data_IF_245216823890
#
_entry.id   IF_245216823890
#
_cell.length_a   1.000
_cell.length_b   1.000
_cell.length_c   1.000
_cell.angle_alpha   90.00
_cell.angle_beta   90.00
_cell.angle_gamma   90.00
#
_symmetry.space_group_name_H-M   'P 1'
#
loop_
_entity.id
_entity.type
_entity.pdbx_description
1 polymer ?
#
# COMPACT_ATOMS: atom_id res chain seq x y z
N UNK A 1 -69.57 12.39 -49.00
CA UNK A 1 -69.80 13.57 -49.43
C UNK A 1 -67.92 14.11 -50.19
N UNK A 2 -68.61 14.31 -51.32
CA UNK A 2 -67.80 15.07 -52.79
C UNK A 2 -67.59 16.24 -52.41
N UNK A 3 -66.83 17.06 -53.00
CA UNK A 3 -65.51 17.11 -53.02
C UNK A 3 -64.64 18.40 -53.11
N UNK A 4 -63.43 18.45 -53.97
CA UNK A 4 -62.65 19.29 -54.27
C UNK A 4 -61.74 20.18 -53.86
N UNK A 5 -59.90 20.23 -54.02
CA UNK A 5 -60.00 20.24 -55.79
C UNK A 5 -58.73 20.85 -55.88
N UNK A 6 -57.62 20.27 -56.81
CA UNK A 6 -56.68 21.40 -57.14
C UNK A 6 -55.64 21.72 -56.36
N UNK A 7 -54.43 22.34 -57.06
CA UNK A 7 -53.22 22.06 -58.46
C UNK A 7 -51.91 21.92 -57.96
N UNK A 8 -51.62 21.55 -58.55
CA UNK A 8 -49.77 21.60 -59.08
C UNK A 8 -49.03 22.85 -58.44
N UNK A 9 -47.59 22.90 -58.19
CA UNK A 9 -46.64 23.58 -58.49
C UNK A 9 -45.16 23.16 -57.97
N UNK A 10 -44.51 22.50 -58.92
CA UNK A 10 -43.30 22.21 -58.50
C UNK A 10 -42.29 23.19 -58.58
N UNK A 11 -41.32 23.64 -57.84
CA UNK A 11 -40.31 24.54 -57.98
C UNK A 11 -39.24 23.51 -57.71
N UNK A 12 -38.09 23.34 -58.80
CA UNK A 12 -37.06 22.78 -58.62
C UNK A 12 -35.95 24.15 -58.11
N UNK A 13 -35.27 24.41 -57.51
CA UNK A 13 -34.43 25.07 -56.57
C UNK A 13 -33.02 24.20 -56.80
N UNK A 14 -32.08 24.83 -57.51
CA UNK A 14 -30.56 24.08 -57.67
C UNK A 14 -29.96 25.01 -56.68
N UNK A 15 -29.31 24.20 -55.43
CA UNK A 15 -28.53 24.77 -54.77
C UNK A 15 -27.11 23.87 -54.90
N UNK A 16 -26.11 24.65 -55.39
CA UNK A 16 -24.91 24.51 -55.28
C UNK A 16 -24.44 23.66 -54.40
N UNK A 17 -23.47 22.02 -54.71
CA UNK A 17 -22.47 21.71 -53.85
C UNK A 17 -21.37 22.98 -53.35
N UNK A 18 -21.39 23.26 -52.34
CA UNK A 18 -20.31 23.87 -51.33
C UNK A 18 -19.51 22.91 -50.63
N UNK A 19 -18.75 22.05 -51.53
CA UNK A 19 -18.05 20.93 -51.06
C UNK A 19 -16.97 21.70 -49.77
N UNK A 20 -17.61 21.51 -48.45
CA UNK A 20 -17.31 21.95 -47.21
C UNK A 20 -16.10 20.89 -47.01
N UNK A 21 -14.85 21.44 -47.23
CA UNK A 21 -13.28 21.00 -46.54
C UNK A 21 -13.39 20.87 -45.05
N UNK A 22 -13.65 19.82 -44.61
CA UNK A 22 -14.08 19.38 -43.29
C UNK A 22 -12.94 20.06 -42.36
N UNK A 23 -12.58 21.41 -41.65
CA UNK A 23 -11.77 21.85 -40.85
C UNK A 23 -11.19 20.47 -40.24
N UNK A 24 -9.78 20.44 -40.46
CA UNK A 24 -9.25 19.65 -39.39
C UNK A 24 -9.34 19.48 -37.87
N UNK A 25 -10.27 18.83 -37.44
CA UNK A 25 -10.23 18.71 -36.08
C UNK A 25 -8.72 18.74 -35.60
N UNK A 26 -8.59 19.50 -34.98
CA UNK A 26 -7.44 19.73 -33.72
C UNK A 26 -7.07 18.87 -32.68
N UNK A 27 -7.09 17.53 -32.81
CA UNK A 27 -6.96 16.69 -32.20
C UNK A 27 -6.09 17.37 -30.49
N UNK A 28 -6.79 17.52 -29.55
CA UNK A 28 -6.48 18.38 -28.19
C UNK A 28 -4.81 17.54 -28.12
N UNK A 29 -3.53 17.82 -27.89
CA UNK A 29 -2.64 17.22 -27.76
C UNK A 29 -2.97 16.60 -26.48
N UNK A 30 -2.50 15.25 -26.47
CA UNK A 30 -2.74 14.37 -25.11
C UNK A 30 -2.06 15.06 -23.69
N UNK A 31 -2.86 15.11 -22.41
CA UNK A 31 -2.35 16.02 -21.40
C UNK A 31 -0.85 15.01 -20.80
N UNK A 32 0.08 15.81 -20.28
CA UNK A 32 1.10 14.50 -19.72
C UNK A 32 0.59 13.70 -18.88
N UNK A 33 1.01 13.01 -18.38
CA UNK A 33 0.95 11.89 -17.12
C UNK A 33 2.80 12.09 -16.38
N UNK A 34 2.78 12.09 -15.28
CA UNK A 34 3.40 11.77 -14.19
C UNK A 34 3.23 9.73 -13.47
N UNK A 35 3.98 9.02 -13.90
CA UNK A 35 3.65 7.97 -12.63
C UNK A 35 4.98 7.73 -12.00
N UNK A 36 4.55 7.44 -10.63
CA UNK A 36 5.37 6.87 -9.36
C UNK A 36 5.25 5.84 -9.02
N UNK A 37 5.94 4.64 -9.44
CA UNK A 37 5.97 3.41 -9.04
C UNK A 37 4.84 3.01 -9.27
N UNK A 38 4.39 3.08 -10.89
CA UNK A 38 3.30 2.86 -11.68
C UNK A 38 1.85 3.26 -11.54
N UNK A 39 1.88 3.95 -10.21
CA UNK A 39 0.57 4.65 -9.78
C UNK A 39 0.97 6.39 -10.29
N UNK A 40 -0.22 6.85 -10.95
CA UNK A 40 -0.86 8.23 -11.33
C UNK A 40 -0.53 9.28 -9.92
N UNK A 41 0.66 10.29 -10.29
CA UNK A 41 0.84 11.30 -9.27
C UNK A 41 0.10 12.53 -9.98
N UNK A 42 -0.46 13.58 -9.19
CA UNK A 42 -1.07 14.25 -9.15
C UNK A 42 0.26 15.24 -9.17
N UNK A 43 0.34 16.39 -9.80
CA UNK A 43 1.29 17.24 -9.75
C UNK A 43 0.54 19.03 -10.30
N UNK A 44 1.37 19.73 -9.77
CA UNK A 44 0.88 21.12 -10.39
C UNK A 44 2.01 21.89 -11.62
N UNK A 45 1.11 22.19 -12.50
CA UNK A 45 2.20 22.92 -13.61
C UNK A 45 2.36 21.44 -14.73
N UNK A 46 2.59 21.92 -15.75
CA UNK A 46 2.75 20.69 -16.94
C UNK A 46 4.25 20.57 -17.30
N UNK A 47 4.62 19.29 -17.49
CA UNK A 47 5.79 19.10 -17.87
C UNK A 47 6.86 20.10 -19.30
N UNK A 48 7.14 20.23 -19.87
CA UNK A 48 7.45 21.29 -20.89
C UNK A 48 8.87 20.59 -21.64
N UNK A 49 8.94 20.76 -22.73
CA UNK A 49 10.16 20.44 -23.31
C UNK A 49 11.11 21.58 -23.54
N UNK A 50 11.89 21.98 -23.84
CA UNK A 50 13.17 23.08 -23.72
C UNK A 50 14.43 22.78 -23.86
N UNK A 51 14.92 23.24 -25.39
CA UNK A 51 16.15 22.80 -25.84
C UNK A 51 16.57 21.27 -25.90
N UNK A 52 15.46 20.24 -26.34
CA UNK A 52 15.31 18.91 -26.15
C UNK A 52 15.31 18.11 -25.01
N UNK A 53 14.89 19.34 -23.88
CA UNK A 53 15.05 18.57 -22.61
C UNK A 53 13.77 18.82 -22.12
N UNK A 54 13.24 17.74 -21.93
CA UNK A 54 12.02 17.09 -20.23
C UNK A 54 12.10 18.22 -19.12
N UNK A 55 11.24 18.90 -18.95
CA UNK A 55 11.23 19.51 -17.65
C UNK A 55 10.12 19.42 -16.63
N UNK A 56 10.50 19.05 -15.77
CA UNK A 56 9.38 18.59 -14.98
C UNK A 56 9.17 19.39 -13.68
N UNK A 57 7.75 19.07 -12.74
CA UNK A 57 7.25 20.32 -11.69
C UNK A 57 8.11 19.09 -10.57
N UNK A 58 9.13 20.11 -9.99
CA UNK A 58 9.77 19.58 -9.19
C UNK A 58 9.37 19.27 -7.92
N UNK A 59 8.12 20.19 -6.98
CA UNK A 59 8.15 20.15 -5.70
C UNK A 59 7.63 18.88 -5.58
N UNK A 60 6.11 18.91 -6.80
CA UNK A 60 5.43 16.95 -6.63
C UNK A 60 5.68 15.90 -6.19
N UNK A 61 7.12 16.09 -7.30
CA UNK A 61 8.05 14.59 -7.58
C UNK A 61 8.86 14.55 -6.01
N UNK A 62 9.58 15.46 -5.91
CA UNK A 62 10.40 15.40 -4.78
C UNK A 62 9.61 14.46 -3.21
N UNK A 63 8.50 15.70 -3.10
CA UNK A 63 7.36 15.38 -1.95
C UNK A 63 6.92 14.36 -1.77
N UNK A 64 6.87 14.08 -2.71
CA UNK A 64 6.50 12.04 -3.41
C UNK A 64 7.38 11.17 -2.90
N UNK A 65 7.87 11.35 -3.26
CA UNK A 65 9.88 10.65 -2.26
C UNK A 65 10.29 10.94 -0.86
N UNK A 66 9.57 11.47 -0.55
CA UNK A 66 9.97 11.83 1.31
C UNK A 66 10.52 13.17 1.34
N UNK A 67 11.10 13.98 0.07
CA UNK A 67 11.76 14.66 0.18
C UNK A 67 11.64 16.23 0.94
N UNK A 68 11.80 16.89 1.49
CA UNK A 68 11.55 18.13 2.11
C UNK A 68 11.99 19.16 1.09
N UNK A 69 11.13 20.11 0.52
CA UNK A 69 11.34 21.54 -0.60
C UNK A 69 11.06 22.30 0.38
N UNK A 70 11.92 23.38 0.21
CA UNK A 70 11.96 24.70 1.18
C UNK A 70 11.78 25.76 -0.05
N UNK A 71 11.41 27.02 0.06
CA UNK A 71 11.96 28.02 -1.64
C UNK A 71 12.05 29.05 -0.51
N UNK A 72 13.41 29.88 -0.64
CA UNK A 72 13.75 31.09 -0.35
C UNK A 72 13.65 32.03 -1.60
N UNK A 73 12.43 32.78 -1.41
CA UNK A 73 11.78 33.94 -2.44
C UNK A 73 13.21 35.44 -3.14
N UNK A 74 14.17 35.69 -1.72
CA UNK A 74 15.03 36.95 -1.97
C UNK A 74 16.24 35.83 -2.76
N UNK A 75 17.00 34.94 -2.83
CA UNK A 75 17.27 34.22 -3.24
C UNK A 75 17.39 33.64 -4.54
N UNK A 76 15.70 33.44 -4.55
CA UNK A 76 15.30 32.81 -5.97
C UNK A 76 15.82 31.02 -5.83
N UNK A 77 15.75 30.41 -5.23
CA UNK A 77 16.37 29.47 -4.50
C UNK A 77 15.82 27.98 -3.90
N UNK A 78 15.78 27.02 -4.30
CA UNK A 78 14.88 26.16 -3.94
C UNK A 78 16.00 24.93 -3.14
N UNK A 79 15.87 24.44 -2.14
CA UNK A 79 16.72 23.59 -1.45
C UNK A 79 15.91 22.62 -1.11
N UNK A 80 16.28 20.98 -1.16
CA UNK A 80 15.70 19.93 -1.64
C UNK A 80 16.37 19.05 -0.41
N UNK A 81 16.29 18.41 0.62
CA UNK A 81 16.58 17.72 1.53
C UNK A 81 15.98 16.60 1.57
N UNK A 82 16.62 15.31 1.64
CA UNK A 82 16.11 14.18 1.50
C UNK A 82 17.26 12.83 3.02
N UNK A 83 16.76 12.79 3.64
CA UNK A 83 17.33 11.81 4.92
C UNK A 83 17.96 13.04 5.61
N UNK A 84 18.71 12.47 7.31
CA UNK A 84 19.31 13.23 8.48
C UNK A 84 20.54 13.12 8.49
N UNK A 85 21.48 14.13 8.99
CA UNK A 85 22.99 13.90 8.96
C UNK A 85 23.49 13.89 7.38
N UNK A 86 25.06 13.45 7.88
CA UNK A 86 26.29 13.49 7.08
C UNK A 86 25.75 12.73 5.42
N UNK A 87 24.75 11.86 5.30
CA UNK A 87 24.77 10.80 4.15
C UNK A 87 23.63 11.58 4.10
N UNK A 88 22.97 12.38 4.06
CA UNK A 88 21.74 13.36 3.69
C UNK A 88 22.35 14.06 2.76
N UNK A 89 21.23 14.19 1.34
CA UNK A 89 21.32 14.95 -0.11
C UNK A 89 20.23 15.66 0.32
N UNK A 90 21.53 16.65 0.11
CA UNK A 90 21.08 18.35 0.25
C UNK A 90 21.21 19.12 -1.56
N UNK A 91 20.07 19.17 -2.18
CA UNK A 91 20.56 20.16 -3.27
C UNK A 91 20.00 21.48 -3.44
N UNK A 92 20.07 22.32 -3.94
CA UNK A 92 20.03 24.01 -4.03
C UNK A 92 20.09 24.19 -5.71
N UNK A 93 18.88 24.73 -5.96
CA UNK A 93 18.63 24.91 -7.19
C UNK A 93 18.18 26.45 -7.23
N UNK A 94 18.95 26.95 -8.36
CA UNK A 94 18.52 28.72 -8.45
C UNK A 94 18.02 28.84 -9.40
N UNK A 95 16.62 29.59 -9.37
CA UNK A 95 16.23 29.81 -10.83
C UNK A 95 16.82 30.70 -11.93
N UNK A 96 16.63 30.20 -12.96
CA UNK A 96 17.64 30.71 -14.09
C UNK A 96 19.34 30.75 -14.34
N UNK A 97 19.53 29.79 -13.53
CA UNK A 97 21.43 29.41 -13.23
C UNK A 97 21.52 27.84 -13.34
N UNK A 98 22.25 27.45 -14.33
CA UNK A 98 22.86 26.21 -14.71
C UNK A 98 23.21 25.71 -14.16
N UNK A 99 23.52 26.12 -13.23
CA UNK A 99 24.50 25.44 -11.59
C UNK A 99 23.68 25.21 -10.30
N UNK A 100 23.61 24.42 -10.36
CA UNK A 100 23.44 23.49 -9.07
C UNK A 100 24.64 22.92 -7.74
N UNK A 101 23.99 23.21 -6.79
CA UNK A 101 24.57 22.53 -5.82
C UNK A 101 23.97 21.66 -5.15
N UNK A 102 25.27 19.96 -4.76
CA UNK A 102 24.61 19.19 -4.06
C UNK A 102 25.70 18.62 -3.14
N UNK A 103 25.02 18.57 -1.90
CA UNK A 103 25.77 18.21 -1.03
C UNK A 103 27.15 19.40 -0.68
N UNK A 104 27.23 20.68 -1.32
CA UNK A 104 28.13 22.08 -1.31
C UNK A 104 28.63 21.93 -2.55
N UNK A 105 29.24 21.18 -3.37
CA UNK A 105 29.75 20.73 -5.00
C UNK A 105 28.75 20.80 -5.81
N UNK A 106 28.89 21.55 -6.82
CA UNK A 106 28.42 22.22 -7.83
C UNK A 106 28.05 21.31 -9.05
N UNK A 107 27.35 21.38 -9.55
CA UNK A 107 26.46 20.64 -10.51
C UNK A 107 26.11 21.47 -11.81
N UNK A 108 26.69 20.98 -12.96
CA UNK A 108 25.91 21.58 -14.39
C UNK A 108 24.96 21.23 -14.61
N UNK A 109 23.59 21.61 -15.15
CA UNK A 109 22.72 20.98 -15.30
C UNK A 109 22.39 21.76 -17.00
N UNK A 110 21.79 20.95 -17.60
CA UNK A 110 21.09 20.90 -19.53
C UNK A 110 21.05 22.03 -19.64
N UNK A 111 19.67 22.24 -18.70
CA UNK A 111 18.88 23.65 -18.85
C UNK A 111 18.46 23.98 -17.58
N UNK A 112 18.58 25.59 -17.22
CA UNK A 112 18.11 26.22 -16.23
C UNK A 112 16.73 25.78 -15.87
N UNK A 113 16.82 25.70 -13.92
CA UNK A 113 15.59 25.86 -13.80
C UNK A 113 14.34 26.87 -13.75
N UNK A 114 13.64 26.76 -14.01
CA UNK A 114 12.64 28.05 -14.77
C UNK A 114 11.30 28.13 -13.69
N UNK A 115 10.12 29.40 -13.80
CA UNK A 115 8.88 29.45 -12.98
C UNK A 115 8.34 29.40 -14.11
N UNK A 116 7.12 28.69 -14.59
CA UNK A 116 6.35 28.45 -15.04
C UNK A 116 4.94 27.98 -14.22
N UNK A 117 4.00 29.11 -14.85
CA UNK A 117 2.71 29.18 -13.93
C UNK A 117 3.37 28.55 -12.32
N UNK A 118 4.19 29.84 -11.82
CA UNK A 118 4.37 29.45 -10.21
C UNK A 118 4.76 28.11 -10.03
N UNK A 119 4.87 27.36 -10.97
CA UNK A 119 5.60 26.03 -10.49
C UNK A 119 7.48 26.20 -10.97
N UNK A 120 8.09 25.59 -10.16
CA UNK A 120 9.46 25.62 -10.75
C UNK A 120 9.73 24.27 -11.00
N UNK A 121 10.42 24.38 -12.85
CA UNK A 121 10.68 23.17 -13.23
C UNK A 121 12.11 22.91 -13.44
N UNK A 122 12.87 21.62 -13.19
CA UNK A 122 13.81 21.28 -13.68
C UNK A 122 14.30 20.04 -14.56
N UNK A 123 15.50 19.74 -15.02
CA UNK A 123 15.72 18.76 -15.98
C UNK A 123 15.18 17.53 -15.27
N UNK A 124 14.32 16.76 -16.09
CA UNK A 124 13.93 15.06 -15.67
C UNK A 124 15.16 14.43 -15.37
N UNK A 125 16.92 14.62 -16.08
CA UNK A 125 17.72 13.76 -15.65
C UNK A 125 18.75 14.21 -14.63
N UNK A 126 18.33 15.32 -14.09
CA UNK A 126 18.74 15.59 -13.13
C UNK A 126 18.39 15.25 -11.83
N UNK A 127 16.74 15.38 -11.88
CA UNK A 127 15.95 14.49 -10.53
C UNK A 127 16.56 13.45 -10.39
N UNK A 128 16.66 12.59 -11.63
CA UNK A 128 17.07 10.92 -11.59
C UNK A 128 18.68 11.18 -10.95
N UNK A 129 19.32 11.77 -11.05
CA UNK A 129 20.91 11.28 -10.68
C UNK A 129 20.74 11.55 -8.76
N UNK A 130 20.27 12.63 -8.74
CA UNK A 130 20.39 13.04 -7.54
C UNK A 130 19.82 12.23 -6.67
N UNK A 131 18.91 11.62 -6.50
CA UNK A 131 17.85 11.20 -5.80
C UNK A 131 17.40 9.40 -6.06
N UNK A 132 18.16 8.94 -6.98
CA UNK A 132 18.53 7.56 -7.15
C UNK A 132 16.74 7.11 -7.61
N UNK A 133 16.04 8.32 -8.05
CA UNK A 133 14.77 7.29 -8.78
C UNK A 133 15.26 7.32 -10.47
N UNK A 134 14.64 6.13 -10.93
CA UNK A 134 14.76 6.04 -11.99
C UNK A 134 13.89 6.67 -12.89
N UNK A 135 14.37 7.44 -13.94
CA UNK A 135 13.16 8.07 -14.66
C UNK A 135 13.28 8.03 -16.30
N UNK A 136 11.95 8.08 -17.37
CA UNK A 136 11.75 7.32 -18.04
C UNK A 136 10.62 8.46 -18.86
N UNK A 137 10.79 8.42 -20.16
CA UNK A 137 9.77 9.64 -21.09
C UNK A 137 9.56 8.59 -21.96
N UNK A 138 8.30 8.97 -21.81
CA UNK A 138 6.99 8.03 -23.43
C UNK A 138 7.46 9.28 -24.10
N UNK A 139 7.33 9.57 -25.54
CA UNK A 139 6.45 10.30 -26.14
C UNK A 139 5.13 9.98 -26.71
N UNK A 140 5.23 8.39 -26.70
CA UNK A 140 3.84 8.16 -27.83
C UNK A 140 2.94 8.65 -26.83
N UNK A 141 2.88 8.23 -25.45
CA UNK A 141 1.84 8.17 -24.37
C UNK A 141 2.03 9.84 -23.56
N UNK A 142 2.91 10.32 -23.42
CA UNK A 142 3.36 11.73 -23.07
C UNK A 142 3.77 11.39 -21.69
N UNK A 143 4.40 10.30 -21.31
CA UNK A 143 4.43 9.91 -19.86
C UNK A 143 5.67 10.19 -19.01
N UNK A 144 5.57 10.67 -18.07
CA UNK A 144 6.88 10.86 -17.37
C UNK A 144 6.65 9.35 -16.49
N UNK A 145 7.41 8.25 -16.30
CA UNK A 145 7.67 7.22 -15.93
C UNK A 145 8.64 6.99 -14.38
N UNK A 146 8.66 7.43 -13.10
CA UNK A 146 9.08 7.45 -12.06
C UNK A 146 9.28 6.23 -11.58
N UNK A 147 10.50 5.52 -11.04
CA UNK A 147 10.61 4.24 -10.42
C UNK A 147 11.67 4.71 -9.31
N UNK A 148 11.24 4.82 -7.90
CA UNK A 148 11.41 5.34 -7.08
C UNK A 148 12.88 4.28 -6.34
N UNK A 149 13.54 4.71 -5.37
CA UNK A 149 15.01 3.66 -5.27
C UNK A 149 14.10 2.75 -4.29
N UNK A 150 15.04 1.57 -4.24
CA UNK A 150 14.93 0.83 -2.97
C UNK A 150 15.22 1.27 -1.39
N UNK A 151 14.25 1.10 -0.81
CA UNK A 151 13.57 1.53 0.84
C UNK A 151 13.89 0.45 2.06
N UNK A 152 14.58 0.71 3.10
CA UNK A 152 13.96 -0.19 3.91
C UNK A 152 12.70 -0.26 4.72
N UNK A 153 11.93 -1.24 4.72
CA UNK A 153 10.39 -1.41 4.94
C UNK A 153 10.61 -2.80 5.89
N UNK A 154 9.64 -1.83 7.11
CA UNK A 154 9.19 -3.07 8.22
C UNK A 154 9.06 -4.26 6.99
N UNK A 155 8.85 -5.53 7.07
CA UNK A 155 8.52 -6.71 6.32
C UNK A 155 7.37 -7.93 7.21
N UNK A 156 6.50 -8.06 7.32
CA UNK A 156 5.63 -9.44 7.54
C UNK A 156 5.03 -10.24 6.53
N UNK A 157 5.82 -11.67 7.11
CA UNK A 157 5.18 -12.39 6.19
C UNK A 157 4.06 -13.98 6.82
N UNK A 158 2.50 -13.86 6.26
CA UNK A 158 2.22 -14.90 6.98
C UNK A 158 2.06 -16.25 5.79
N UNK A 159 2.53 -17.30 7.22
CA UNK A 159 2.74 -18.04 6.62
C UNK A 159 1.72 -19.80 7.14
N UNK A 160 1.21 -19.85 6.23
CA UNK A 160 -0.38 -19.88 6.60
C UNK A 160 -0.65 -21.11 5.23
N UNK A 161 -1.25 -22.50 5.48
CA UNK A 161 -2.16 -22.95 4.16
C UNK A 161 -1.10 -23.43 3.54
N UNK A 162 -0.34 -24.09 2.89
CA UNK A 162 0.72 -24.56 2.18
C UNK A 162 1.68 -23.30 1.63
N UNK A 163 2.95 -22.74 2.58
CA UNK A 163 3.40 -22.16 2.65
C UNK A 163 5.17 -22.08 2.45
N UNK A 164 4.83 -23.49 2.78
CA UNK A 164 6.71 -24.52 2.53
C UNK A 164 7.31 -24.31 1.69
N UNK A 165 7.05 -23.91 0.64
CA UNK A 165 7.70 -23.46 -0.64
C UNK A 165 8.78 -22.71 -0.18
N UNK A 166 7.92 -21.63 0.93
CA UNK A 166 8.82 -19.77 0.95
C UNK A 166 9.27 -19.84 2.46
N UNK A 167 9.90 -21.46 2.78
CA UNK A 167 9.92 -21.46 4.31
C UNK A 167 11.55 -20.56 4.31
N UNK A 168 12.47 -20.64 3.62
CA UNK A 168 13.60 -20.21 3.22
C UNK A 168 13.77 -18.47 2.97
N UNK A 169 12.39 -17.23 3.21
CA UNK A 169 12.08 -16.27 2.91
C UNK A 169 12.38 -15.95 4.36
N UNK A 170 11.70 -16.83 5.44
CA UNK A 170 11.89 -16.06 6.74
C UNK A 170 12.94 -15.29 7.30
N UNK A 171 13.86 -16.15 7.49
CA UNK A 171 15.06 -15.15 7.78
C UNK A 171 15.33 -13.72 7.39
N UNK A 172 14.67 -13.74 6.34
CA UNK A 172 14.88 -12.22 5.73
C UNK A 172 13.93 -11.04 5.73
N UNK A 173 12.90 -11.48 6.50
CA UNK A 173 11.61 -10.78 7.10
C UNK A 173 11.71 -10.27 8.60
N UNK A 174 11.31 -9.52 8.60
CA UNK A 174 11.20 -8.44 9.96
C UNK A 174 10.39 -9.57 11.37
N UNK A 175 9.06 -10.25 10.71
CA UNK A 175 8.43 -10.89 11.09
C UNK A 175 7.57 -11.47 10.42
N UNK A 176 7.31 -13.14 10.73
CA UNK A 176 6.21 -14.30 10.35
C UNK A 176 5.42 -14.36 11.27
N UNK A 177 4.19 -14.29 10.44
CA UNK A 177 2.81 -14.59 11.37
C UNK A 177 2.03 -16.25 11.00
N UNK A 178 2.30 -16.92 11.79
CA UNK A 178 1.85 -18.47 11.44
C UNK A 178 0.86 -18.62 12.02
N UNK A 179 -0.12 -18.97 10.63
CA UNK A 179 -1.80 -19.05 10.59
C UNK A 179 -1.80 -20.73 10.77
N UNK A 180 -1.87 -21.08 12.17
CA UNK A 180 -1.78 -22.45 13.41
C UNK A 180 -2.97 -22.38 14.17
N UNK A 181 -3.78 -21.58 14.08
CA UNK A 181 -4.89 -21.33 14.92
C UNK A 181 -5.96 -20.94 14.63
N UNK A 182 -7.41 -20.84 15.51
CA UNK A 182 -8.53 -20.34 15.14
C UNK A 182 -9.07 -20.02 16.42
N UNK A 183 -10.24 -19.25 16.26
CA UNK A 183 -11.49 -19.42 17.15
C UNK A 183 -12.45 -19.98 16.03
N UNK A 184 -13.05 -21.34 16.62
CA UNK A 184 -13.57 -22.03 15.96
C UNK A 184 -15.53 -21.44 15.58
N UNK A 185 -16.27 -21.41 14.96
CA UNK A 185 -17.64 -21.23 14.66
C UNK A 185 -18.32 -21.65 16.23
N UNK A 186 -18.27 -22.80 17.11
CA UNK A 186 -18.57 -22.64 18.49
C UNK A 186 -18.07 -21.61 19.33
N UNK A 187 -16.88 -20.32 19.10
CA UNK A 187 -16.34 -20.21 20.19
C UNK A 187 -15.24 -20.33 20.68
N UNK A 188 -14.45 -21.53 20.31
CA UNK A 188 -12.84 -22.23 21.57
C UNK A 188 -12.27 -21.56 20.35
N UNK A 189 -11.09 -21.42 20.93
CA UNK A 189 -9.83 -21.20 20.45
C UNK A 189 -9.41 -22.99 20.46
N UNK A 190 -8.78 -23.41 19.42
CA UNK A 190 -8.02 -24.70 18.78
C UNK A 190 -6.70 -24.33 17.64
N UNK A 191 -5.98 -25.21 17.49
CA UNK A 191 -5.28 -25.56 16.97
C UNK A 191 -5.32 -26.30 15.65
N UNK A 192 -6.55 -26.71 15.79
CA UNK A 192 -7.19 -27.49 14.52
C UNK A 192 -8.44 -26.80 13.42
N UNK A 193 -8.28 -27.43 12.18
CA UNK A 193 -9.15 -26.36 11.48
C UNK A 193 -9.37 -27.18 10.32
N UNK A 194 -9.98 -26.39 9.18
CA UNK A 194 -9.71 -27.05 7.62
C UNK A 194 -8.36 -26.01 7.20
N UNK A 195 -8.33 -25.05 7.63
CA UNK A 195 -7.30 -24.53 6.89
C UNK A 195 -6.64 -23.19 7.60
N UNK A 196 -6.66 -22.91 9.11
CA UNK A 196 -6.09 -22.54 9.94
C UNK A 196 -5.85 -23.77 10.99
N UNK A 197 -4.74 -24.25 10.82
CA UNK A 197 -3.93 -25.09 11.61
C UNK A 197 -2.41 -26.03 12.23
N UNK A 198 -2.27 -26.63 13.03
CA UNK A 198 -0.63 -26.48 13.39
C UNK A 198 -0.53 -27.60 12.28
N UNK A 199 0.16 -27.55 11.23
CA UNK A 199 1.05 -28.48 10.82
C UNK A 199 1.51 -29.48 11.12
N UNK A 200 1.94 -31.00 10.16
CA UNK A 200 2.18 -31.91 10.14
C UNK A 200 3.81 -31.26 10.38
N UNK A 201 4.84 -32.60 11.18
CA UNK A 201 6.42 -32.31 10.86
C UNK A 201 6.26 -32.59 9.26
N UNK A 202 7.48 -32.14 8.85
CA UNK A 202 8.14 -32.58 7.41
C UNK A 202 9.46 -32.71 7.11
N UNK A 203 9.92 -33.77 7.35
CA UNK A 203 10.77 -34.67 7.89
C UNK A 203 11.46 -33.96 9.15
N UNK A 204 12.41 -33.28 8.99
CA UNK A 204 13.72 -32.75 10.28
C UNK A 204 12.75 -31.47 10.55
N UNK A 205 11.55 -30.75 9.99
CA UNK A 205 10.90 -29.77 9.93
C UNK A 205 9.70 -29.91 10.60
N UNK A 206 10.24 -29.05 12.13
CA UNK A 206 8.61 -29.15 12.66
C UNK A 206 7.97 -27.83 13.48
N UNK A 207 6.70 -27.92 13.35
CA UNK A 207 6.04 -26.37 13.52
C UNK A 207 6.81 -25.53 14.71
N UNK A 208 7.37 -26.27 15.72
CA UNK A 208 8.43 -25.74 16.90
C UNK A 208 9.44 -25.52 16.44
N UNK A 209 10.13 -25.87 15.47
CA UNK A 209 11.36 -25.77 14.66
C UNK A 209 11.56 -24.37 14.19
N UNK A 210 10.37 -24.50 13.25
CA UNK A 210 10.29 -23.28 12.41
C UNK A 210 9.84 -22.30 13.49
N UNK A 211 9.26 -21.99 14.58
CA UNK A 211 9.31 -20.69 15.30
C UNK A 211 10.57 -20.30 15.85
N UNK A 212 11.23 -21.77 16.29
CA UNK A 212 13.29 -21.20 17.11
C UNK A 212 13.49 -20.89 16.21
N UNK A 213 13.70 -21.17 14.63
CA UNK A 213 14.46 -21.07 13.52
C UNK A 213 14.44 -19.35 13.41
N UNK A 214 12.77 -18.83 13.54
CA UNK A 214 12.18 -17.58 13.39
C UNK A 214 13.13 -16.90 13.83
N UNK A 215 12.74 -16.95 15.84
CA UNK A 215 13.24 -16.56 16.71
C UNK A 215 14.82 -16.48 16.48
N UNK A 216 15.76 -17.47 16.52
CA UNK A 216 17.01 -17.46 16.29
C UNK A 216 17.79 -16.05 14.98
N UNK A 217 16.98 -16.27 13.99
CA UNK A 217 17.55 -15.51 12.66
C UNK A 217 16.63 -13.88 13.29
N UNK A 218 16.11 -13.42 14.14
CA UNK A 218 15.61 -12.51 14.79
C UNK A 218 14.50 -12.34 13.45
N UNK A 219 13.95 -12.80 13.36
CA UNK A 219 12.22 -12.49 12.54
C UNK A 219 11.37 -13.22 13.61
N UNK A 220 10.34 -12.30 14.30
CA UNK A 220 9.66 -12.00 15.33
C UNK A 220 8.21 -13.19 15.35
N UNK A 221 8.09 -14.36 15.43
CA UNK A 221 7.24 -15.20 15.13
C UNK A 221 5.89 -14.83 15.90
N UNK A 222 4.80 -14.49 15.28
CA UNK A 222 3.96 -14.50 15.54
C UNK A 222 2.97 -15.50 15.90
N UNK A 223 1.85 -15.88 16.97
CA UNK A 223 0.62 -17.08 16.53
C UNK A 223 -0.26 -15.91 16.29
N UNK A 224 -0.54 -16.98 14.66
CA UNK A 224 -1.57 -16.00 14.10
C UNK A 224 -3.13 -16.60 14.65
N UNK A 225 -3.85 -15.58 14.92
CA UNK A 225 -5.18 -16.29 15.42
C UNK A 225 -6.24 -15.93 14.52
N UNK A 226 -6.89 -16.58 13.51
CA UNK A 226 -8.07 -16.40 12.87
C UNK A 226 -9.35 -16.81 13.18
N UNK A 227 -10.43 -15.41 13.00
CA UNK A 227 -11.65 -15.86 13.38
C UNK A 227 -12.69 -15.12 12.30
N UNK A 228 -14.01 -15.53 11.58
CA UNK A 228 -14.29 -14.96 10.55
C UNK A 228 -15.82 -14.75 11.28
N UNK A 229 -16.67 -14.05 11.20
CA UNK A 229 -17.80 -13.34 11.78
C UNK A 229 -19.01 -13.26 10.84
N UNK A 230 -19.32 -14.49 10.10
CA UNK A 230 -19.93 -14.50 9.14
C UNK A 230 -21.88 -14.18 9.82
N UNK A 231 -21.76 -15.06 10.93
CA UNK A 231 -23.39 -15.30 11.91
C UNK A 231 -23.67 -14.68 12.91
N UNK A 232 -22.26 -14.27 13.34
CA UNK A 232 -22.33 -13.41 14.38
C UNK A 232 -21.27 -14.72 15.68
N UNK A 233 -20.75 -15.79 15.53
CA UNK A 233 -20.04 -16.65 15.81
C UNK A 233 -18.92 -15.70 17.01
N UNK A 234 -18.39 -15.12 16.03
CA UNK A 234 -17.20 -14.02 16.41
C UNK A 234 -17.71 -13.35 17.33
N UNK A 235 -18.43 -12.27 16.86
CA UNK A 235 -19.31 -11.13 17.93
C UNK A 235 -19.44 -11.81 18.91
N UNK A 236 -20.82 -13.11 19.13
CA UNK A 236 -20.66 -13.37 20.47
C UNK A 236 -19.32 -13.53 21.10
N UNK A 237 -18.36 -14.54 20.91
CA UNK A 237 -17.02 -14.43 21.88
C UNK A 237 -16.57 -12.89 22.00
N UNK A 238 -16.62 -12.17 21.62
CA UNK A 238 -15.81 -10.64 21.50
C UNK A 238 -17.01 -9.82 22.69
N UNK A 239 -18.45 -10.27 22.54
CA UNK A 239 -19.46 -9.42 23.39
C UNK A 239 -19.48 -10.00 24.86
N UNK A 240 -19.77 -11.43 24.68
CA UNK A 240 -19.02 -12.46 25.84
C UNK A 240 -18.14 -12.36 27.29
N UNK A 241 -18.29 -11.91 28.40
CA UNK A 241 -17.11 -11.59 29.12
C UNK A 241 -16.19 -12.82 29.42
N UNK A 242 -16.98 -14.33 29.46
CA UNK A 242 -16.47 -15.53 29.98
C UNK A 242 -16.09 -15.84 28.65
N UNK A 243 -16.46 -15.77 27.84
CA UNK A 243 -15.52 -16.39 26.24
C UNK A 243 -14.59 -15.68 25.61
N UNK A 244 -15.00 -14.34 26.44
CA UNK A 244 -13.57 -13.71 25.82
C UNK A 244 -12.47 -13.84 26.47
N UNK A 245 -12.45 -14.01 28.38
CA UNK A 245 -11.47 -14.12 29.08
C UNK A 245 -11.03 -15.53 28.58
N UNK A 246 -11.93 -16.56 28.35
CA UNK A 246 -11.05 -18.15 27.94
C UNK A 246 -10.15 -17.83 26.95
N UNK A 247 -10.72 -17.62 26.08
CA UNK A 247 -10.31 -16.90 24.19
C UNK A 247 -8.79 -16.77 24.51
N UNK A 248 -8.69 -15.34 25.19
CA UNK A 248 -7.49 -14.38 25.60
C UNK A 248 -6.11 -15.61 26.38
N UNK A 249 -7.43 -16.28 27.79
CA UNK A 249 -5.84 -16.88 27.82
C UNK A 249 -5.70 -18.31 26.95
N UNK A 250 -6.22 -18.71 26.34
CA UNK A 250 -5.77 -20.16 25.71
C UNK A 250 -5.13 -19.31 24.68
N UNK A 251 -5.38 -18.19 24.05
CA UNK A 251 -4.23 -17.48 22.94
C UNK A 251 -2.85 -17.16 23.69
N UNK A 252 -2.80 -16.76 25.19
CA UNK A 252 -1.88 -15.83 25.89
C UNK A 252 -0.69 -17.43 26.01
N UNK A 253 -1.73 -18.48 26.48
CA UNK A 253 -0.78 -19.95 27.38
C UNK A 253 -0.24 -20.49 26.14
N UNK A 254 -0.76 -20.78 24.99
CA UNK A 254 -0.02 -21.09 23.72
C UNK A 254 0.56 -20.54 23.09
N UNK A 255 0.89 -19.48 23.13
CA UNK A 255 2.07 -18.04 22.61
C UNK A 255 3.20 -18.51 23.60
N UNK A 256 3.00 -18.55 25.00
CA UNK A 256 3.92 -18.57 25.74
C UNK A 256 4.81 -20.69 25.61
N UNK A 257 3.65 -21.13 25.70
CA UNK A 257 4.02 -22.57 25.47
C UNK A 257 4.97 -23.21 24.46
N UNK A 258 4.25 -22.42 23.18
CA UNK A 258 5.14 -22.62 21.61
C UNK A 258 5.90 -21.56 21.70
N UNK A 259 6.37 -20.74 22.45
CA UNK A 259 7.60 -19.60 22.15
C UNK A 259 7.72 -18.79 21.24
N UNK A 260 6.56 -18.34 20.79
CA UNK A 260 5.99 -17.51 20.11
C UNK A 260 6.53 -16.05 20.52
N UNK A 261 6.50 -14.80 20.48
CA UNK A 261 7.14 -13.37 20.49
C UNK A 261 5.96 -12.57 20.52
N UNK A 262 4.46 -12.89 19.71
CA UNK A 262 3.17 -11.93 19.83
C UNK A 262 2.34 -12.64 19.41
N UNK A 263 1.10 -12.28 19.50
CA UNK A 263 -0.01 -12.67 18.47
C UNK A 263 -0.39 -11.59 17.64
N UNK A 264 -1.19 -12.24 16.60
CA UNK A 264 -1.41 -11.51 15.73
C UNK A 264 -3.29 -12.07 15.68
N UNK A 265 -4.07 -11.14 16.09
CA UNK A 265 -5.88 -10.98 15.34
C UNK A 265 -6.29 -11.15 14.52
N UNK A 266 -6.41 -11.80 13.39
CA UNK A 266 -6.80 -11.63 12.31
C UNK A 266 -8.61 -11.77 12.39
N UNK A 267 -9.06 -11.49 12.94
CA UNK A 267 -10.59 -11.54 13.31
C UNK A 267 -11.64 -10.52 12.20
N UNK A 268 -12.47 -11.39 11.22
CA UNK A 268 -12.32 -10.61 10.02
C UNK A 268 -14.08 -10.65 10.01
N UNK A 269 -15.07 -9.89 9.22
CA UNK A 269 -16.35 -10.05 9.15
C UNK A 269 -17.18 -8.84 10.31
N UNK A 270 -16.62 -8.62 11.45
CA UNK A 270 -17.30 -7.53 12.16
C UNK A 270 -17.87 -6.56 12.33
N UNK A 271 -18.93 -6.19 12.40
CA UNK A 271 -19.80 -5.15 12.12
C UNK A 271 -20.72 -5.37 10.91
N UNK A 272 -20.57 -6.47 10.00
CA UNK A 272 -21.27 -6.61 8.81
C UNK A 272 -22.96 -6.81 8.60
N UNK A 273 -23.05 -7.87 10.04
CA UNK A 273 -24.32 -8.57 9.91
C UNK A 273 -24.53 -8.28 11.46
N UNK A 274 -24.16 -7.75 12.29
CA UNK A 274 -24.00 -7.73 13.86
C UNK A 274 -24.50 -5.96 13.87
N UNK A 275 -24.78 -5.35 15.61
CA UNK A 275 -24.83 -4.39 15.08
C UNK A 275 -23.39 -3.42 15.57
N UNK A 276 -23.01 -2.72 14.66
CA UNK A 276 -22.02 -2.07 14.27
C UNK A 276 -21.11 -1.75 15.45
N UNK A 277 -22.16 -0.70 16.63
CA UNK A 277 -21.69 0.13 17.70
C UNK A 277 -20.94 -0.73 18.64
N UNK A 278 -22.04 -1.82 18.62
CA UNK A 278 -21.84 -3.02 19.78
C UNK A 278 -20.76 -3.57 19.71
N UNK A 279 -20.47 -4.04 18.57
CA UNK A 279 -19.44 -5.19 17.88
C UNK A 279 -17.89 -4.65 18.12
N UNK A 280 -18.12 -2.88 17.44
CA UNK A 280 -17.18 -2.31 17.44
C UNK A 280 -16.41 -1.62 18.87
N UNK A 281 -17.23 -1.83 19.83
CA UNK A 281 -17.16 -1.17 21.14
C UNK A 281 -16.47 -2.38 21.99
N UNK A 282 -17.44 -3.58 21.71
CA UNK A 282 -16.95 -5.03 22.43
C UNK A 282 -15.55 -5.22 21.42
N UNK A 283 -15.30 -5.04 20.37
CA UNK A 283 -14.02 -5.68 19.66
C UNK A 283 -12.78 -4.69 20.64
N UNK A 284 -13.12 -4.09 20.63
CA UNK A 284 -12.09 -2.37 21.15
C UNK A 284 -12.00 -3.07 22.42
N UNK A 285 -12.21 -3.43 23.48
CA UNK A 285 -12.33 -3.95 24.86
C UNK A 285 -11.90 -5.38 24.66
N UNK A 286 -12.09 -6.37 23.61
CA UNK A 286 -11.29 -7.43 23.20
C UNK A 286 -9.85 -6.92 23.24
N UNK A 287 -9.48 -5.93 22.51
CA UNK A 287 -7.96 -6.14 21.99
C UNK A 287 -7.46 -5.46 23.35
N UNK A 288 -7.84 -4.32 23.58
CA UNK A 288 -7.72 -3.53 25.41
C UNK A 288 -7.58 -4.98 26.36
N UNK A 289 -8.40 -6.18 26.88
CA UNK A 289 -7.95 -7.08 27.75
C UNK A 289 -7.10 -7.75 27.10
N UNK A 290 -6.78 -7.88 25.94
CA UNK A 290 -5.46 -8.95 25.36
C UNK A 290 -4.13 -7.95 25.57
N UNK A 291 -4.09 -6.70 25.30
CA UNK A 291 -3.00 -6.28 25.61
C UNK A 291 -2.40 -6.10 26.66
N UNK A 292 -3.20 -5.95 27.48
CA UNK A 292 -2.87 -6.33 28.81
C UNK A 292 -2.26 -7.71 29.48
N UNK A 293 -2.63 -8.67 28.86
CA UNK A 293 -2.12 -9.97 28.92
C UNK A 293 -1.44 -9.78 28.02
N UNK A 294 -0.95 -9.65 26.86
CA UNK A 294 0.37 -9.93 26.07
C UNK A 294 1.28 -9.06 26.94
N UNK A 295 0.91 -8.00 27.16
CA UNK A 295 2.23 -7.06 27.92
C UNK A 295 2.95 -7.58 29.42
N UNK A 296 1.95 -8.32 30.16
CA UNK A 296 2.44 -9.14 31.05
C UNK A 296 3.09 -10.44 30.86
N UNK A 297 2.61 -11.11 29.55
CA UNK A 297 3.83 -12.33 29.24
C UNK A 297 5.10 -11.78 28.21
N UNK A 298 5.00 -10.35 28.27
CA UNK A 298 6.01 -10.44 27.28
C UNK A 298 6.45 -10.36 25.83
N UNK A 299 5.34 -10.54 25.38
CA UNK A 299 4.00 -10.71 23.73
C UNK A 299 3.75 -9.38 23.30
N UNK A 300 4.17 -9.34 21.84
CA UNK A 300 4.25 -8.54 21.11
C UNK A 300 2.67 -8.41 20.64
N UNK A 301 1.64 -7.85 20.47
CA UNK A 301 0.39 -7.51 19.62
C UNK A 301 -0.21 -6.72 18.38
N UNK A 302 -0.19 -7.77 17.37
CA UNK A 302 -0.91 -6.80 16.13
C UNK A 302 -1.98 -7.10 15.32
N UNK A 303 -2.59 -6.18 14.81
CA UNK A 303 -4.33 -6.70 14.41
C UNK A 303 -3.84 -6.42 12.71
N UNK A 304 -4.57 -7.62 12.02
CA UNK A 304 -4.94 -7.61 11.13
C UNK A 304 -6.38 -7.09 10.80
N UNK A 305 -6.73 -6.11 10.21
CA UNK A 305 -8.00 -5.22 9.91
C UNK A 305 -8.65 -5.43 8.45
N UNK A 306 -9.67 -5.06 8.47
CA UNK A 306 -10.18 -5.12 7.28
C UNK A 306 -10.46 -3.67 7.00
N UNK A 307 -10.16 -3.11 5.51
CA UNK A 307 -10.06 -1.49 5.39
C UNK A 307 -11.46 -0.63 5.90
N UNK A 308 -11.09 0.68 5.96
CA UNK A 308 -12.06 1.83 6.66
C UNK A 308 -13.16 1.75 5.50
N UNK A 309 -12.12 1.41 4.18
CA UNK A 309 -13.63 2.04 3.34
C UNK A 309 -14.20 0.63 2.38
N UNK A 310 -14.40 -0.50 3.42
CA UNK A 310 -14.87 -1.62 3.41
C UNK A 310 -16.37 -1.16 3.83
N UNK A 311 -17.21 -2.75 3.52
CA UNK A 311 -18.36 -2.71 4.31
C UNK A 311 -18.44 -3.16 5.66
N UNK A 312 -17.32 -3.45 6.41
CA UNK A 312 -17.07 -4.06 7.69
C UNK A 312 -16.97 -2.88 8.56
N UNK A 313 -17.78 -2.69 9.67
CA UNK A 313 -17.34 -1.38 10.53
C UNK A 313 -17.18 -1.92 12.22
N UNK A 314 -16.80 -2.81 12.39
CA UNK A 314 -16.22 -3.26 13.97
C UNK A 314 -14.89 -2.62 14.33
N UNK A 315 -14.43 -1.94 13.42
CA UNK A 315 -12.98 -1.71 13.64
C UNK A 315 -12.36 -0.26 14.03
N UNK A 316 -12.19 -0.12 15.47
CA UNK A 316 -11.78 1.50 16.04
C UNK A 316 -10.51 1.56 15.60
N UNK A 317 -9.83 2.03 14.08
CA UNK A 317 -8.60 2.19 14.02
C UNK A 317 -8.00 3.33 14.96
N UNK A 318 -8.99 4.02 15.28
CA UNK A 318 -7.88 5.48 16.32
C UNK A 318 -7.58 4.84 17.60
N UNK A 319 -8.54 4.08 18.15
CA UNK A 319 -8.48 3.35 19.49
C UNK A 319 -7.55 1.87 19.48
N UNK A 320 -7.64 1.23 18.49
CA UNK A 320 -6.90 0.05 17.93
C UNK A 320 -5.02 0.70 18.00
N UNK A 321 -4.81 1.29 17.23
CA UNK A 321 -3.73 2.09 16.93
C UNK A 321 -2.99 2.62 18.18
N UNK A 322 -3.91 3.07 19.15
CA UNK A 322 -3.07 3.38 20.81
C UNK A 322 -2.68 1.80 21.24
N UNK A 323 -3.11 0.83 21.10
CA UNK A 323 -3.06 -0.58 22.18
C UNK A 323 -2.06 -1.44 20.95
N UNK A 324 -2.31 -1.70 19.82
CA UNK A 324 -1.62 -2.69 19.57
C UNK A 324 -0.33 -2.35 19.14
N UNK A 325 0.79 -2.52 18.93
CA UNK A 325 1.99 -2.63 18.42
C UNK A 325 1.89 -1.89 16.97
N UNK A 326 1.08 -3.00 16.09
CA UNK A 326 1.04 -3.00 14.54
C UNK A 326 -0.51 -3.31 14.01
N UNK A 327 -0.79 -2.19 12.95
CA UNK A 327 -1.88 -2.87 12.23
C UNK A 327 -1.75 -3.12 10.65
N UNK A 328 -2.59 -3.68 10.25
CA UNK A 328 -2.57 -4.51 9.08
C UNK A 328 -3.47 -4.44 8.34
N UNK A 329 -3.27 -3.17 7.08
CA UNK A 329 -4.46 -2.53 6.56
C UNK A 329 -4.92 -3.54 5.46
N UNK A 330 -5.81 -4.67 5.33
CA UNK A 330 -6.38 -5.46 4.27
C UNK A 330 -6.96 -5.35 3.52
N UNK A 331 -6.18 -3.93 2.92
CA UNK A 331 -6.74 -3.09 1.38
C UNK A 331 -6.57 -4.08 0.43
N UNK A 332 -7.41 -5.79 0.34
CA UNK A 332 -7.51 -6.09 -0.83
C UNK A 332 -9.19 -7.15 -0.70
N UNK A 333 -9.52 -7.66 -1.45
CA UNK A 333 -10.64 -8.11 -2.04
C UNK A 333 -11.77 -7.17 -2.17
N UNK A 334 -11.44 -6.49 -3.05
CA UNK A 334 -12.23 -5.31 -3.14
C UNK A 334 -13.47 -5.58 -4.71
N UNK A 335 -12.94 -6.85 -5.02
CA UNK A 335 -13.83 -7.62 -6.09
C UNK A 335 -14.80 -8.97 -5.62
N UNK A 336 -16.01 -8.52 -6.06
CA UNK A 336 -16.50 -9.78 -6.21
C UNK A 336 -16.07 -10.94 -7.12
N UNK A 337 -15.72 -12.23 -6.76
CA UNK A 337 -15.75 -13.62 -7.76
C UNK A 337 -14.36 -13.95 -7.51
N UNK A 338 -13.87 -14.38 -8.26
CA UNK A 338 -12.42 -14.92 -8.90
C UNK A 338 -11.37 -13.75 -8.56
N UNK A 339 -10.66 -13.89 -7.96
CA UNK A 339 -9.59 -12.84 -7.20
C UNK A 339 -8.48 -13.38 -7.61
N UNK A 340 -8.11 -14.82 -8.14
CA UNK A 340 -6.47 -14.98 -8.36
C UNK A 340 -5.57 -14.46 -10.15
N UNK A 341 -4.58 -13.74 -9.47
CA UNK A 341 -4.40 -12.98 -10.67
C UNK A 341 -4.85 -11.72 -11.09
N UNK A 342 -5.89 -11.31 -10.66
CA UNK A 342 -6.31 -10.04 -10.70
C UNK A 342 -6.38 -8.96 -9.99
N UNK A 343 -5.20 -8.27 -9.64
CA UNK A 343 -4.66 -7.13 -8.90
C UNK A 343 -5.85 -6.45 -8.29
N UNK A 344 -5.28 -5.63 -6.80
CA UNK A 344 -6.29 -4.90 -6.29
C UNK A 344 -6.20 -3.54 -6.91
N UNK A 345 -7.71 -2.69 -7.21
CA UNK A 345 -8.04 -1.42 -7.77
C UNK A 345 -6.88 -0.48 -6.84
N UNK A 346 -5.56 -0.23 -7.22
CA UNK A 346 -4.84 0.99 -6.01
C UNK A 346 -5.41 1.85 -6.02
N UNK A 347 -6.21 2.82 -6.44
CA UNK A 347 -7.07 3.73 -6.29
C UNK A 347 -7.76 3.27 -5.03
N UNK A 348 -8.55 2.22 -4.99
CA UNK A 348 -8.92 1.68 -3.17
C UNK A 348 -7.93 1.90 -2.34
N UNK A 349 -6.71 0.50 -2.70
CA UNK A 349 -5.71 0.57 -1.96
C UNK A 349 -5.20 2.07 -1.31
N UNK A 350 -4.96 3.11 -1.87
CA UNK A 350 -4.69 4.79 -1.46
C UNK A 350 -5.73 4.97 -1.01
N UNK A 351 -7.13 5.24 -1.20
CA UNK A 351 -8.23 5.05 -0.02
C UNK A 351 -7.60 5.09 1.02
N UNK A 352 -7.47 3.50 1.42
CA UNK A 352 -7.45 3.05 2.32
C UNK A 352 -6.63 2.93 3.61
N UNK A 353 -5.35 3.32 2.61
CA UNK A 353 -4.29 3.56 3.38
C UNK A 353 -4.64 5.06 4.38
N UNK A 354 -4.94 6.48 3.41
CA UNK A 354 -5.45 7.66 3.51
C UNK A 354 -6.42 8.28 4.84
N UNK A 355 -7.33 6.94 4.40
CA UNK A 355 -8.07 6.76 5.55
C UNK A 355 -7.30 6.33 6.71
N UNK A 356 -6.71 5.09 6.87
CA UNK A 356 -6.18 4.93 8.05
C UNK A 356 -5.26 5.73 8.46
N UNK A 357 -4.72 7.12 7.93
CA UNK A 357 -4.05 7.84 8.33
C UNK A 357 -4.58 9.04 8.80
N UNK A 358 -5.96 8.93 8.74
CA UNK A 358 -6.53 10.06 9.78
C UNK A 358 -6.57 9.58 11.11
N UNK A 359 -6.77 8.25 11.30
CA UNK A 359 -7.08 7.67 12.51
C UNK A 359 -5.90 7.10 13.32
N UNK A 360 -4.66 7.05 12.62
CA UNK A 360 -3.51 6.04 13.51
C UNK A 360 -2.27 6.99 12.34
N UNK A 361 -1.36 6.47 13.18
CA UNK A 361 0.44 7.08 13.12
C UNK A 361 0.71 5.96 11.77
N UNK A 362 1.60 6.63 10.54
CA UNK A 362 2.34 5.94 9.49
C UNK A 362 3.13 4.72 10.07
N UNK A 363 3.27 5.37 11.75
CA UNK A 363 4.59 3.91 12.09
C UNK A 363 3.75 3.07 12.88
N UNK A 364 2.63 2.82 13.10
CA UNK A 364 1.51 1.79 13.30
C UNK A 364 1.21 1.02 11.98
N UNK A 365 1.09 1.47 11.03
CA UNK A 365 0.69 1.09 9.63
C UNK A 365 1.23 0.19 9.19
N UNK A 366 1.25 -1.08 8.45
CA UNK A 366 1.67 -1.94 7.41
C UNK A 366 0.13 -2.37 6.23
N UNK A 367 0.49 -2.08 5.26
CA UNK A 367 -0.12 -2.38 3.95
C UNK A 367 -0.21 -3.75 3.46
N UNK A 368 -1.19 -4.34 3.70
CA UNK A 368 -1.71 -5.62 3.75
C UNK A 368 -1.66 -5.70 1.64
N UNK A 369 -0.69 -6.64 0.98
CA UNK A 369 -0.56 -7.22 -0.23
C UNK A 369 -0.95 -8.49 0.06
N UNK A 370 -2.33 -9.07 -0.94
CA UNK A 370 -2.64 -10.31 -1.55
C UNK A 370 -1.95 -11.02 -2.56
N UNK A 371 -0.86 -11.54 -2.16
CA UNK A 371 -0.23 -12.12 -3.35
C UNK A 371 -1.02 -13.68 -4.16
N UNK A 372 -2.20 -14.18 -3.86
CA UNK A 372 -2.98 -14.35 -4.59
C UNK A 372 -3.28 -13.75 -5.76
N UNK A 373 -3.80 -12.70 -4.97
CA UNK A 373 -4.28 -11.22 -6.15
C UNK A 373 -3.23 -10.54 -7.53
N UNK A 374 -2.07 -10.56 -6.32
CA UNK A 374 -1.45 -9.72 -7.64
C UNK A 374 -0.59 -10.09 -8.35
N UNK A 375 0.37 -8.87 -9.01
CA UNK A 375 1.60 -10.03 -9.82
C UNK A 375 2.50 -8.61 -9.90
N UNK A 376 3.75 -8.81 -10.47
CA UNK A 376 4.90 -7.62 -10.53
C UNK A 376 4.41 -6.20 -10.44
N UNK A 377 3.65 -6.21 -11.68
CA UNK A 377 3.77 -4.88 -11.37
C UNK A 377 2.75 -4.23 -10.41
N UNK A 378 1.25 -4.93 -10.19
CA UNK A 378 0.58 -3.95 -8.93
C UNK A 378 1.41 -4.74 -8.01
N UNK A 379 2.35 -5.32 -7.32
CA UNK A 379 3.58 -5.08 -6.13
C UNK A 379 4.38 -4.00 -6.21
N UNK A 380 4.84 -3.86 -7.37
CA UNK A 380 5.90 -2.29 -7.65
C UNK A 380 4.62 -1.22 -7.14
N UNK A 381 3.48 -1.62 -7.51
CA UNK A 381 2.75 -0.01 -7.53
C UNK A 381 2.31 -0.28 -6.01
N UNK A 382 2.08 -0.95 -5.15
CA UNK A 382 1.54 -1.54 -3.81
C UNK A 382 2.51 -0.74 -2.76
N UNK A 383 3.71 -1.70 -3.45
CA UNK A 383 5.52 -1.08 -2.15
C UNK A 383 5.37 0.44 -2.84
N UNK A 384 5.55 0.61 -3.77
CA UNK A 384 5.40 2.37 -4.04
C UNK A 384 4.15 3.08 -3.17
N UNK A 385 3.03 2.92 -3.59
CA UNK A 385 2.39 3.54 -2.37
C UNK A 385 2.64 3.61 -1.09
N UNK A 386 2.97 1.94 -0.05
CA UNK A 386 3.43 2.40 1.33
C UNK A 386 4.65 3.28 1.33
N UNK A 387 5.82 3.02 0.68
CA UNK A 387 6.52 4.31 0.40
C UNK A 387 6.34 5.37 0.48
N UNK A 388 5.49 5.69 -0.43
CA UNK A 388 4.94 7.43 -0.21
C UNK A 388 4.30 7.49 0.55
N UNK A 389 3.85 6.88 1.42
CA UNK A 389 2.81 7.48 2.43
C UNK A 389 3.66 7.29 3.81
N UNK A 390 4.90 6.65 3.46
CA UNK A 390 5.51 6.39 5.05
C UNK A 390 5.44 5.71 5.96
N UNK A 391 4.80 4.26 5.22
CA UNK A 391 3.86 3.88 6.38
C UNK A 391 5.48 3.00 6.80
N UNK A 392 5.05 2.26 7.74
CA UNK A 392 5.82 1.13 8.96
C UNK A 392 6.74 -0.06 7.79
N UNK A 393 5.36 -0.28 6.76
CA UNK A 393 6.32 -1.52 6.32
C UNK A 393 4.77 -2.27 5.51
N UNK A 394 5.23 -3.19 4.53
CA UNK A 394 4.32 -4.46 4.31
C UNK A 394 3.77 -5.43 4.88
N UNK A 395 2.70 -6.51 5.18
CA UNK A 395 2.85 -7.34 5.18
C UNK A 395 1.85 -8.20 3.83
N UNK A 396 2.92 -9.41 3.79
CA UNK A 396 2.62 -10.34 2.58
C UNK A 396 1.89 -11.28 2.94
N UNK A 397 0.37 -11.35 2.20
CA UNK A 397 -0.57 -12.48 2.45
C UNK A 397 -0.86 -12.92 1.02
N UNK A 398 0.07 -14.42 0.62
CA UNK A 398 0.96 -15.35 1.82
C UNK A 398 2.00 -15.63 1.11
N UNK A 399 2.86 -16.21 1.85
CA UNK A 399 4.55 -16.79 1.84
C UNK A 399 3.48 -18.14 0.94
N UNK A 400 3.65 -18.94 -0.10
CA UNK A 400 4.11 -19.92 -0.88
C UNK A 400 3.01 -19.54 -2.07
N UNK A 401 2.76 -18.40 -2.03
CA UNK A 401 2.03 -17.81 -3.22
C UNK A 401 2.48 -16.82 -4.39
N UNK A 402 3.86 -16.37 -3.78
CA UNK A 402 4.95 -15.48 -4.39
C UNK A 402 5.52 -15.78 -5.30
N UNK A 403 5.21 -15.21 -6.98
CA UNK A 403 5.79 -16.03 -8.05
C UNK A 403 7.12 -15.37 -8.12
N UNK A 404 8.22 -15.73 -8.73
CA UNK A 404 10.03 -15.21 -8.65
C UNK A 404 9.93 -14.01 -9.47
N UNK A 405 8.91 -13.53 -9.97
CA UNK A 405 9.03 -12.21 -10.78
C UNK A 405 8.37 -11.47 -9.75
N UNK A 406 7.59 -11.76 -8.94
CA UNK A 406 6.67 -10.60 -7.76
C UNK A 406 7.87 -10.28 -6.87
N UNK A 407 8.40 -11.70 -6.43
CA UNK A 407 9.95 -11.54 -5.49
C UNK A 407 10.86 -10.81 -6.23
N UNK A 408 11.25 -10.53 -7.34
CA UNK A 408 12.12 -9.54 -7.84
C UNK A 408 11.70 -8.29 -8.04
N UNK A 409 10.57 -7.99 -8.14
CA UNK A 409 9.80 -6.71 -7.72
C UNK A 409 10.21 -6.21 -6.64
N UNK A 410 9.38 -7.11 -5.09
CA UNK A 410 9.64 -6.85 -4.17
C UNK A 410 10.91 -6.39 -3.43
N UNK A 411 11.96 -7.33 -4.27
CA UNK A 411 13.74 -7.34 -3.65
C UNK A 411 14.28 -5.51 -4.62
N UNK A 412 13.36 -5.21 -5.79
CA UNK A 412 14.16 -3.95 -6.31
C UNK A 412 13.63 -2.52 -5.97
N UNK A 413 11.98 -3.07 -5.53
CA UNK A 413 11.41 -1.79 -4.64
C UNK A 413 11.89 -1.52 -2.62
N UNK A 414 11.61 -2.85 -2.25
CA UNK A 414 12.31 -3.32 -0.52
C UNK A 414 13.26 -3.63 -0.43
N UNK A 415 14.12 -2.62 0.34
CA UNK A 415 15.08 -3.42 1.27
C UNK A 415 15.04 -4.77 2.40
N UNK A 416 15.02 -5.55 2.40
CA UNK A 416 14.37 -6.46 3.55
C UNK A 416 15.53 -6.75 4.88
N UNK A 417 15.12 -7.19 5.50
CA UNK A 417 16.65 -7.63 6.91
C UNK A 417 17.75 -8.72 5.87
N UNK A 418 18.60 -8.32 6.54
CA UNK A 418 19.80 -8.81 6.58
C UNK A 418 20.68 -9.70 7.17
#
# INVERSE_FOLDING_TARGET
>A
MKPIGKLFLAAAILAGGITGAGLPQANAAAKVQIMLDGYPLAFSGEPIIVDGTTMVPFRSISESLGIQVTWNQAAKTITAVKGTGPEGIRVQLTLDNKTAKVNGSSVTLAVAPRSVDGNTLIPLSFFSQQFGANVDWDQSTRTVSITSPQERMYTLGFYAISSFSDVAAIPSLDAVAFGWSRIDETGNFTLSGKDFRMPEAAGDTTPDSLIADAAASRTIPYLMVYAGDTKGELTKVVEDPEMRRQAITDMVSTAQDKAFQGIILDFEGLGLTTDKAATRKAFTAFVKQLSTETKSAGLKLSLALHPLNSSYQGYDYKELGKIADELIIMAYDYRAGQTTGNPEPADKVDEAIRLALKETSKSKLLLGLNLNSENKNSVKTLTGLAKRYDLKGIALWRLGLISSEEWTSLKQSVEFKK
#
